data_IF_777639900169
#
_entry.id   IF_777639900169
#
_cell.length_a   1.000
_cell.length_b   1.000
_cell.length_c   1.000
_cell.angle_alpha   90.00
_cell.angle_beta   90.00
_cell.angle_gamma   90.00
#
_symmetry.space_group_name_H-M   'P 1'
#
loop_
_entity.id
_entity.type
_entity.pdbx_description
1 polymer ?
#
# COMPACT_ATOMS: atom_id res chain seq x y z
N UNK A 1 32.97 -21.47 24.08
CA UNK A 1 31.52 -21.00 24.18
C UNK A 1 30.53 -22.62 24.58
N UNK A 2 29.95 -22.64 24.99
CA UNK A 2 29.14 -23.80 25.98
C UNK A 2 28.18 -23.97 25.09
N UNK A 3 27.54 -24.73 24.41
CA UNK A 3 26.00 -25.15 23.53
C UNK A 3 25.18 -24.57 24.41
N UNK A 4 25.53 -24.57 25.83
CA UNK A 4 23.86 -24.24 27.01
C UNK A 4 23.88 -22.37 26.50
N UNK A 5 25.01 -21.88 26.77
CA UNK A 5 24.89 -19.87 26.36
C UNK A 5 24.58 -20.25 24.89
N UNK A 6 24.69 -20.90 24.04
CA UNK A 6 24.64 -20.65 22.50
C UNK A 6 22.58 -20.95 22.31
N UNK A 7 22.23 -21.74 23.23
CA UNK A 7 20.71 -21.68 23.42
C UNK A 7 20.37 -20.65 23.72
N UNK A 8 20.23 -20.36 25.25
CA UNK A 8 19.90 -19.18 25.74
C UNK A 8 19.75 -18.13 25.06
N UNK A 9 21.21 -17.53 24.43
CA UNK A 9 20.65 -16.78 23.29
C UNK A 9 19.83 -16.92 22.40
N UNK A 10 19.92 -17.79 21.72
CA UNK A 10 18.57 -18.42 20.70
C UNK A 10 17.59 -17.84 21.13
N UNK A 11 17.11 -18.62 22.31
CA UNK A 11 15.85 -18.83 23.32
C UNK A 11 15.59 -17.18 23.54
N UNK A 12 15.91 -16.23 23.93
CA UNK A 12 16.27 -14.74 23.70
C UNK A 12 15.58 -14.07 22.42
N UNK A 13 16.10 -14.54 21.58
CA UNK A 13 16.09 -13.83 20.34
C UNK A 13 14.45 -14.43 19.86
N UNK A 14 13.63 -15.66 20.61
CA UNK A 14 12.01 -15.62 20.05
C UNK A 14 11.37 -14.99 20.69
N UNK A 15 11.79 -14.00 22.17
CA UNK A 15 11.07 -13.16 22.50
C UNK A 15 10.42 -12.36 21.48
N UNK A 16 9.17 -12.17 21.95
CA UNK A 16 8.52 -11.00 21.25
C UNK A 16 9.00 -9.54 21.11
N UNK A 17 9.44 -9.25 22.36
CA UNK A 17 10.27 -8.08 22.82
C UNK A 17 11.57 -7.72 21.78
N UNK A 18 12.13 -8.77 21.28
CA UNK A 18 13.30 -8.93 20.22
C UNK A 18 12.67 -9.04 19.08
N UNK A 19 11.67 -9.04 18.29
CA UNK A 19 11.14 -9.19 17.05
C UNK A 19 11.03 -7.64 16.67
N UNK A 20 11.99 -7.58 15.46
CA UNK A 20 11.81 -6.33 15.01
C UNK A 20 10.63 -6.38 14.27
N UNK A 21 10.03 -7.19 13.51
CA UNK A 21 8.96 -6.95 12.56
C UNK A 21 7.87 -7.10 13.34
N UNK A 22 7.83 -7.51 14.30
CA UNK A 22 6.42 -7.01 15.36
C UNK A 22 5.77 -5.68 15.55
N UNK A 23 6.58 -4.86 16.08
CA UNK A 23 5.96 -3.48 15.82
C UNK A 23 6.03 -2.83 14.54
N UNK A 24 6.78 -3.48 13.87
CA UNK A 24 6.33 -2.57 12.12
C UNK A 24 4.62 -2.94 11.79
N UNK A 25 4.72 -4.72 12.22
CA UNK A 25 3.18 -4.98 11.38
C UNK A 25 2.27 -4.77 12.48
N UNK A 26 1.91 -4.62 13.76
CA UNK A 26 1.52 -3.94 14.89
C UNK A 26 1.02 -1.84 14.44
N UNK A 27 2.01 -1.59 14.10
CA UNK A 27 1.68 -0.31 13.35
C UNK A 27 1.42 -0.27 12.07
N UNK A 28 1.58 -1.55 11.24
CA UNK A 28 1.17 -1.31 9.86
C UNK A 28 -0.58 -1.09 9.90
N UNK A 29 -0.75 -2.57 11.07
CA UNK A 29 -2.94 -2.32 11.21
C UNK A 29 -3.45 -1.64 11.66
N UNK A 30 -2.52 -0.56 12.95
CA UNK A 30 -3.25 0.61 13.82
C UNK A 30 -3.61 1.44 12.91
N UNK A 31 -2.30 2.33 11.83
CA UNK A 31 -2.52 2.81 10.86
C UNK A 31 -3.68 2.77 9.93
N UNK A 32 -3.78 1.24 8.98
CA UNK A 32 -4.69 0.72 8.42
C UNK A 32 -6.26 1.11 8.74
N UNK A 33 -6.32 0.81 9.96
CA UNK A 33 -7.81 1.19 11.41
C UNK A 33 -7.75 2.52 11.59
N UNK A 34 -6.75 3.68 11.20
CA UNK A 34 -7.35 5.39 11.51
C UNK A 34 -7.51 5.38 10.15
N UNK A 35 -7.38 5.28 8.67
CA UNK A 35 -8.06 5.38 7.45
C UNK A 35 -8.93 4.83 7.68
N UNK A 36 -9.84 3.99 8.01
CA UNK A 36 -11.44 3.12 7.43
C UNK A 36 -12.13 4.13 7.85
N UNK A 37 -12.35 5.18 8.51
CA UNK A 37 -13.51 6.16 8.61
C UNK A 37 -13.22 7.02 7.92
N UNK A 38 -12.41 7.82 7.41
CA UNK A 38 -12.36 8.36 6.30
C UNK A 38 -12.25 7.98 4.62
N UNK A 39 -11.73 6.80 4.75
CA UNK A 39 -12.14 6.11 3.31
C UNK A 39 -13.63 5.55 2.86
N UNK A 40 -14.43 5.31 4.39
CA UNK A 40 -15.61 5.04 4.49
C UNK A 40 -16.75 6.20 3.30
N UNK A 41 -16.29 7.48 3.51
CA UNK A 41 -17.34 8.65 2.87
C UNK A 41 -16.58 8.36 1.53
N UNK A 42 -15.44 7.64 0.84
CA UNK A 42 -15.34 7.68 -0.68
C UNK A 42 -15.48 6.32 -0.94
N UNK A 43 -16.39 5.68 -0.17
CA UNK A 43 -16.49 3.97 -0.40
C UNK A 43 -15.19 3.19 -0.90
N UNK A 44 -14.30 3.54 -0.67
CA UNK A 44 -12.32 2.72 -0.67
C UNK A 44 -12.41 1.94 0.33
N UNK A 45 -11.91 0.70 -0.14
CA UNK A 45 -10.79 0.03 0.90
C UNK A 45 -9.74 0.62 1.02
N UNK A 46 -8.61 0.45 1.77
CA UNK A 46 -7.25 0.88 2.08
C UNK A 46 -6.47 0.65 0.19
N UNK A 47 -6.47 -0.41 0.13
CA UNK A 47 -5.62 -0.59 -1.17
C UNK A 47 -6.55 -0.18 -2.20
N UNK A 48 -7.48 0.00 -3.06
CA UNK A 48 -8.43 0.52 -3.25
C UNK A 48 -8.06 2.00 -3.65
N UNK A 49 -7.97 2.68 -2.32
CA UNK A 49 -7.58 4.28 -2.32
C UNK A 49 -6.18 4.18 -3.09
N UNK A 50 -5.13 3.19 -2.45
CA UNK A 50 -3.73 3.05 -3.34
C UNK A 50 -3.64 3.20 -4.47
N UNK A 51 -4.77 2.63 -5.23
CA UNK A 51 -4.63 2.53 -6.57
C UNK A 51 -5.35 3.64 -7.39
N UNK A 52 -6.37 4.60 -6.41
CA UNK A 52 -6.67 5.69 -6.78
C UNK A 52 -5.57 6.44 -6.88
N UNK A 53 -4.75 6.48 -6.08
CA UNK A 53 -3.63 7.70 -5.82
C UNK A 53 -2.91 7.73 -7.09
N UNK A 54 -2.08 6.11 -7.44
CA UNK A 54 -1.94 5.61 -8.36
C UNK A 54 -2.48 6.67 -9.61
N UNK A 55 -3.76 6.27 -9.92
CA UNK A 55 -4.61 6.73 -11.44
C UNK A 55 -4.73 8.31 -11.65
N UNK A 56 -5.15 8.82 -10.00
CA UNK A 56 -4.99 10.34 -10.05
C UNK A 56 -3.82 11.35 -10.45
N UNK A 57 -3.00 10.56 -10.60
CA UNK A 57 -1.31 11.18 -11.35
C UNK A 57 -1.33 10.39 -12.42
N UNK A 58 -1.36 9.30 -12.62
CA UNK A 58 -0.82 8.25 -14.28
C UNK A 58 -1.84 8.79 -15.26
N UNK A 59 -2.89 8.74 -14.67
CA UNK A 59 -4.24 8.23 -15.59
C UNK A 59 -4.56 7.04 -15.96
N UNK A 60 -3.36 6.78 -16.88
CA UNK A 60 -3.44 5.48 -17.15
C UNK A 60 -2.17 4.74 -17.33
N UNK A 61 -2.42 3.61 -17.15
CA UNK A 61 -1.06 2.71 -16.74
C UNK A 61 -1.12 1.20 -17.04
N UNK A 62 -0.31 0.27 -17.37
CA UNK A 62 -0.63 -0.97 -17.16
C UNK A 62 -0.44 -1.73 -16.19
N UNK A 63 -1.24 -2.76 -16.01
CA UNK A 63 -1.40 -3.81 -15.10
C UNK A 63 0.13 -3.85 -14.05
N UNK A 64 0.85 -4.38 -14.95
CA UNK A 64 2.24 -4.60 -14.51
C UNK A 64 3.06 -3.54 -13.79
N UNK A 65 3.16 -2.21 -14.18
CA UNK A 65 3.10 -1.11 -13.88
C UNK A 65 3.07 -0.34 -12.45
N UNK A 66 1.33 -0.71 -12.14
CA UNK A 66 0.56 -0.56 -11.23
C UNK A 66 1.03 -1.59 -10.10
N UNK A 67 1.59 -2.94 -10.26
CA UNK A 67 1.72 -3.88 -9.09
C UNK A 67 3.06 -3.36 -8.99
N UNK A 68 4.70 -3.13 -9.54
CA UNK A 68 4.96 -2.53 -9.08
C UNK A 68 5.27 -1.07 -8.41
N UNK A 69 4.71 -0.40 -8.51
CA UNK A 69 4.15 0.73 -7.72
C UNK A 69 3.31 0.73 -6.45
N UNK A 70 2.63 -0.60 -6.75
CA UNK A 70 1.81 -0.48 -4.83
C UNK A 70 2.69 -1.65 -4.46
N UNK A 71 3.90 -2.69 -4.67
CA UNK A 71 4.46 -3.64 -4.07
C UNK A 71 3.39 -4.54 -4.53
N UNK A 72 2.43 -5.26 -5.17
CA UNK A 72 1.46 -6.01 -5.11
C UNK A 72 2.33 -7.27 -6.67
N UNK A 73 0.91 -8.44 -6.41
CA UNK A 73 1.20 -8.89 -7.75
C UNK A 73 0.03 -8.85 -7.96
N UNK A 74 -0.29 -9.48 -9.22
CA UNK A 74 -0.96 -9.44 -10.08
C UNK A 74 -2.22 -10.34 -9.78
N UNK A 75 -2.45 -11.65 -8.71
CA UNK A 75 -3.68 -11.94 -8.09
C UNK A 75 -3.96 -11.51 -7.45
N UNK A 76 -3.39 -10.24 -6.26
CA UNK A 76 -3.94 -9.77 -5.40
C UNK A 76 -4.79 -8.54 -6.14
N UNK A 77 -3.82 -7.69 -6.93
CA UNK A 77 -4.90 -6.68 -7.70
C UNK A 77 -5.91 -6.94 -8.65
N UNK A 78 -5.86 -8.01 -9.66
CA UNK A 78 -7.06 -8.70 -10.83
C UNK A 78 -8.27 -8.16 -9.86
N UNK A 79 -8.95 -9.04 -8.44
CA UNK A 79 -10.15 -8.86 -8.20
C UNK A 79 -10.27 -7.47 -7.37
N UNK A 80 -9.45 -7.01 -7.09
CA UNK A 80 -9.39 -5.93 -7.04
C UNK A 80 -9.70 -4.67 -7.70
N UNK A 81 -9.22 -4.85 -8.74
CA UNK A 81 -9.47 -3.76 -10.02
C UNK A 81 -11.16 -4.04 -10.61
N UNK A 82 -11.49 -5.24 -10.90
CA UNK A 82 -12.83 -5.42 -11.34
C UNK A 82 -13.88 -5.15 -10.12
N UNK A 83 -13.67 -5.33 -8.94
CA UNK A 83 -14.33 -4.49 -8.13
C UNK A 83 -14.49 -2.98 -8.15
N UNK A 84 -13.15 -2.55 -8.70
CA UNK A 84 -13.18 -0.49 -9.13
C UNK A 84 -14.18 -0.33 -10.34
N UNK A 85 -13.69 -1.39 -11.58
CA UNK A 85 -14.38 -1.42 -12.70
C UNK A 85 -16.05 -1.76 -12.38
N UNK A 86 -16.53 -2.12 -12.00
CA UNK A 86 -17.89 -2.52 -11.41
C UNK A 86 -18.35 -1.07 -10.60
N UNK A 87 -17.64 -0.44 -10.09
CA UNK A 87 -17.58 1.15 -9.25
C UNK A 87 -17.70 1.82 -10.61
N UNK A 88 -17.18 2.01 -11.49
CA UNK A 88 -17.11 2.93 -12.62
C UNK A 88 -16.16 3.92 -11.99
N UNK A 89 -14.76 3.62 -11.48
CA UNK A 89 -14.03 3.90 -10.90
C UNK A 89 -12.78 4.11 -12.13
N UNK A 90 -12.48 3.33 -12.84
CA UNK A 90 -11.58 2.92 -13.51
C UNK A 90 -12.25 1.50 -14.94
N UNK A 91 -11.52 1.61 -15.93
CA UNK A 91 -11.68 0.68 -17.07
C UNK A 91 -10.24 -0.31 -16.96
N UNK A 92 -10.55 -1.69 -18.14
CA UNK A 92 -9.49 -1.67 -18.25
C UNK A 92 -9.84 -2.53 -19.18
N UNK A 93 -8.48 -1.93 -20.83
CA UNK A 93 -8.51 -2.89 -21.82
C UNK A 93 -7.10 -3.11 -22.26
N UNK A 94 -7.73 -4.18 -23.12
CA UNK A 94 -6.07 -4.92 -24.18
C UNK A 94 -5.56 -4.22 -24.74
N UNK A 95 -4.05 -3.72 -24.39
CA UNK A 95 -3.43 -3.81 -25.28
C UNK A 95 -3.80 -3.80 -26.84
N UNK A 96 -3.68 -2.70 -27.69
CA UNK A 96 -3.44 -3.16 -28.88
C UNK A 96 -2.98 -3.38 -29.71
N UNK A 97 -1.52 -3.13 -29.53
CA UNK A 97 -0.48 -4.04 -29.33
C UNK A 97 0.00 -5.18 -29.18
N UNK A 98 0.16 -5.90 -28.13
CA UNK A 98 0.32 -6.36 -27.30
C UNK A 98 -1.10 -7.27 -26.93
N UNK A 99 -1.93 -8.13 -26.65
CA UNK A 99 -3.22 -8.64 -25.73
C UNK A 99 -2.92 -9.17 -24.54
N UNK A 100 -1.67 -9.45 -24.46
CA UNK A 100 -1.07 -10.42 -22.78
C UNK A 100 -1.19 -8.90 -22.31
N UNK A 101 -1.02 -7.21 -22.53
CA UNK A 101 -0.87 -6.34 -21.76
C UNK A 101 -2.25 -5.87 -21.75
N UNK A 102 -2.74 -5.88 -19.86
CA UNK A 102 -3.86 -5.05 -19.46
C UNK A 102 -3.62 -3.40 -19.15
N UNK A 103 -4.03 -2.84 -19.62
CA UNK A 103 -4.10 -1.18 -19.60
C UNK A 103 -5.01 -0.68 -18.33
N UNK A 104 -4.89 -0.32 -17.06
CA UNK A 104 -6.02 0.57 -16.52
C UNK A 104 -5.96 1.90 -17.01
N UNK A 105 -7.53 2.42 -16.64
CA UNK A 105 -7.37 4.32 -17.31
C UNK A 105 -8.51 4.19 -16.21
N UNK A 106 -8.12 5.94 -15.39
CA UNK A 106 -9.54 6.50 -14.97
C UNK A 106 -10.67 6.77 -15.68
N UNK A 107 -11.62 6.52 -14.94
CA UNK A 107 -13.02 7.07 -15.89
C UNK A 107 -13.30 8.17 -15.31
N UNK A 108 -14.41 8.89 -15.43
CA UNK A 108 -14.27 10.80 -14.96
C UNK A 108 -14.85 10.71 -13.64
N UNK A 109 -15.93 9.62 -13.26
CA UNK A 109 -16.20 9.54 -12.27
C UNK A 109 -15.25 9.12 -10.91
N UNK A 110 -14.25 8.30 -11.31
CA UNK A 110 -13.01 8.02 -10.80
C UNK A 110 -12.16 9.25 -10.56
N UNK A 111 -12.31 10.51 -11.19
CA UNK A 111 -11.23 11.49 -11.64
C UNK A 111 -11.90 12.71 -10.63
N UNK A 112 -13.30 12.61 -10.52
CA UNK A 112 -14.22 13.23 -9.61
C UNK A 112 -13.89 12.60 -8.28
N UNK A 113 -14.20 11.65 -7.63
CA UNK A 113 -13.83 11.31 -6.44
C UNK A 113 -12.74 11.71 -6.05
N UNK A 114 -11.66 12.74 -6.69
CA UNK A 114 -10.21 13.05 -5.88
C UNK A 114 -10.73 14.16 -5.25
N UNK A 115 -11.56 14.71 -5.45
CA UNK A 115 -12.15 16.11 -4.63
C UNK A 115 -12.70 15.49 -3.03
N UNK A 116 -13.34 14.26 -2.99
CA UNK A 116 -13.53 14.21 -1.85
C UNK A 116 -12.49 13.68 -0.86
N UNK A 117 -11.53 13.04 -1.42
CA UNK A 117 -10.78 12.18 -1.07
C UNK A 117 -9.37 12.91 -0.97
N UNK A 118 -9.05 14.19 -1.28
CA UNK A 118 -8.16 15.58 -0.89
C UNK A 118 -7.76 15.50 0.80
N UNK A 119 -8.70 15.07 1.54
CA UNK A 119 -8.47 16.08 2.80
C UNK A 119 -7.91 14.46 3.78
N UNK A 120 -8.11 13.01 2.94
CA UNK A 120 -7.75 12.20 3.50
C UNK A 120 -6.22 12.17 4.25
N UNK A 121 -5.32 12.50 3.07
CA UNK A 121 -3.87 12.17 4.00
C UNK A 121 -3.81 13.23 5.01
N UNK A 122 -4.02 14.46 5.03
CA UNK A 122 -4.20 15.68 6.32
C UNK A 122 -4.88 15.08 7.61
N UNK A 123 -6.18 14.34 7.76
CA UNK A 123 -7.18 13.90 8.08
C UNK A 123 -5.78 12.76 9.12
N UNK A 124 -5.56 11.64 8.27
CA UNK A 124 -5.26 10.77 8.96
C UNK A 124 -3.73 10.78 9.87
N UNK A 125 -3.07 11.86 9.13
CA UNK A 125 -1.80 12.67 9.44
C UNK A 125 -1.94 13.31 10.63
N UNK A 126 -2.91 13.72 11.34
CA UNK A 126 -2.99 14.05 12.61
C UNK A 126 -3.23 13.35 13.42
N UNK A 127 -3.63 11.94 13.14
CA UNK A 127 -3.80 10.78 13.85
C UNK A 127 -2.53 9.76 14.21
N UNK A 128 -1.52 9.92 13.93
CA UNK A 128 -0.33 9.82 13.47
C UNK A 128 0.92 10.53 14.39
N UNK A 129 1.09 10.18 15.70
CA UNK A 129 1.77 11.14 16.53
C UNK A 129 3.09 11.09 15.89
N UNK A 130 3.92 11.51 15.23
CA UNK A 130 5.43 11.51 14.97
C UNK A 130 5.17 12.94 14.02
N UNK A 131 6.50 13.49 14.68
CA UNK A 131 7.28 14.47 14.28
C UNK A 131 7.75 14.76 12.64
N UNK A 132 7.62 15.94 11.59
CA UNK A 132 7.87 15.82 10.33
C UNK A 132 9.30 15.11 10.32
N UNK A 133 10.44 15.09 11.19
CA UNK A 133 11.65 14.48 10.78
C UNK A 133 11.51 12.96 10.99
N UNK A 134 10.71 12.31 11.99
CA UNK A 134 10.34 11.09 12.57
C UNK A 134 9.51 10.37 11.39
N UNK A 135 9.09 11.05 10.64
CA UNK A 135 8.18 10.59 9.45
C UNK A 135 9.01 10.34 8.50
N UNK A 136 9.60 11.11 8.23
CA UNK A 136 10.69 11.56 7.30
C UNK A 136 11.86 10.19 7.46
N UNK A 137 12.03 10.09 8.45
CA UNK A 137 13.48 9.12 8.83
C UNK A 137 12.40 7.83 8.75
N UNK A 138 11.51 7.24 9.25
CA UNK A 138 10.58 6.11 9.19
C UNK A 138 10.53 5.50 7.39
N UNK A 139 10.26 6.80 6.66
CA UNK A 139 9.82 6.65 5.27
C UNK A 139 11.09 6.19 4.52
N UNK A 140 12.01 6.58 4.78
CA UNK A 140 13.66 6.35 3.96
C UNK A 140 13.82 4.73 4.53
N UNK A 141 13.79 4.98 5.88
CA UNK A 141 13.73 3.61 6.60
C UNK A 141 13.17 2.21 5.54
N UNK A 142 11.87 2.37 5.38
CA UNK A 142 10.78 1.63 5.26
C UNK A 142 11.21 1.73 3.58
N UNK A 143 11.35 2.34 2.98
CA UNK A 143 12.07 2.40 1.38
C UNK A 143 13.38 1.63 1.27
N UNK A 144 14.14 1.65 2.05
CA UNK A 144 15.32 0.74 2.09
C UNK A 144 14.59 -0.69 1.78
N UNK A 145 13.80 -0.81 2.56
CA UNK A 145 13.51 -2.62 2.73
C UNK A 145 12.87 -2.60 1.65
N UNK A 146 11.98 -2.35 1.34
CA UNK A 146 11.28 -2.37 0.25
C UNK A 146 11.83 -2.66 -1.14
N UNK A 147 13.17 -1.88 -1.28
CA UNK A 147 13.69 -1.81 -2.70
C UNK A 147 14.89 -3.08 -2.63
N UNK A 148 15.41 -3.53 -1.64
CA UNK A 148 16.03 -4.36 -1.31
C UNK A 148 15.20 -5.98 -0.90
N UNK A 149 14.08 -6.00 -1.32
CA UNK A 149 13.67 -7.27 -1.73
C UNK A 149 13.31 -7.29 -3.15
N UNK A 150 13.23 -6.25 -4.13
CA UNK A 150 12.96 -6.25 -5.31
C UNK A 150 14.37 -6.56 -6.12
N UNK A 151 15.49 -6.70 -5.38
CA UNK A 151 16.68 -7.45 -6.08
C UNK A 151 16.89 -8.84 -5.97
N UNK A 152 15.63 -9.78 -5.49
CA UNK A 152 16.24 -10.96 -5.52
C UNK A 152 15.58 -11.60 -6.19
#
# INVERSE_FOLDING_TARGET
MNSTDNQLELEERLKLKNQLCFPLYAASRDILKKYTPFLADVDLTYTQYLVMLVLWEEKSLTVGDLCQKLFLDTGTLSPLLKSMEKKNLLVRTRDSSDERIVRVSITDEGQELKQKALQIPAKVGTCINLTQEEAASLYRILYKILLSSSSS
#
